data_IF_975405860233
#
_entry.id   IF_975405860233
#
_cell.length_a   1.000
_cell.length_b   1.000
_cell.length_c   1.000
_cell.angle_alpha   90.00
_cell.angle_beta   90.00
_cell.angle_gamma   90.00
#
_symmetry.space_group_name_H-M   'P 1'
#
loop_
_entity.id
_entity.type
_entity.pdbx_description
1 polymer ?
#
# COMPACT_ATOMS: atom_id res chain seq x y z
N UNK A 1 -34.64 59.65 -40.78
CA UNK A 1 -34.23 57.98 -41.27
C UNK A 1 -33.42 57.17 -40.67
N UNK A 2 -34.10 56.38 -40.38
CA UNK A 2 -32.95 55.12 -38.77
C UNK A 2 -31.66 54.85 -39.76
N UNK A 3 -30.46 54.45 -39.57
CA UNK A 3 -30.66 53.09 -38.66
C UNK A 3 -29.42 53.20 -38.08
N UNK A 4 -29.18 52.77 -36.70
CA UNK A 4 -28.80 51.79 -35.86
C UNK A 4 -27.29 50.92 -36.25
N UNK A 5 -26.50 51.50 -35.47
CA UNK A 5 -25.33 50.34 -35.41
C UNK A 5 -25.59 49.46 -33.95
N UNK A 6 -25.25 48.48 -34.68
CA UNK A 6 -25.42 47.08 -33.55
C UNK A 6 -24.26 46.37 -33.18
N UNK A 7 -23.88 47.06 -31.78
CA UNK A 7 -22.98 46.42 -31.11
C UNK A 7 -23.05 44.44 -31.08
N UNK A 8 -21.82 43.86 -31.84
CA UNK A 8 -22.03 42.58 -31.80
C UNK A 8 -21.47 41.81 -30.10
N UNK A 9 -21.90 41.77 -29.23
CA UNK A 9 -21.23 41.01 -28.34
C UNK A 9 -21.32 39.81 -28.56
N UNK A 10 -20.15 38.92 -28.30
CA UNK A 10 -20.11 37.66 -28.49
C UNK A 10 -19.83 36.83 -27.94
N UNK A 11 -20.51 35.89 -27.39
CA UNK A 11 -20.35 34.86 -25.98
C UNK A 11 -19.79 34.10 -26.27
N UNK A 12 -18.61 33.90 -25.67
CA UNK A 12 -17.45 32.66 -25.26
C UNK A 12 -17.87 31.85 -24.35
N UNK A 13 -18.87 30.25 -25.02
CA UNK A 13 -18.84 29.73 -24.21
C UNK A 13 -17.89 28.92 -23.89
N UNK A 14 -17.03 28.96 -22.74
CA UNK A 14 -15.92 28.68 -22.70
C UNK A 14 -16.48 26.80 -22.10
N UNK A 15 -16.54 25.41 -23.17
CA UNK A 15 -16.43 23.98 -23.08
C UNK A 15 -15.38 23.45 -22.42
N UNK A 16 -15.89 23.43 -20.99
CA UNK A 16 -14.93 22.70 -20.36
C UNK A 16 -15.23 21.21 -20.93
N UNK A 17 -14.55 20.61 -21.60
CA UNK A 17 -14.12 19.09 -21.89
C UNK A 17 -14.02 18.47 -21.01
N UNK A 18 -15.02 17.90 -20.22
CA UNK A 18 -14.43 16.49 -19.01
C UNK A 18 -13.70 15.49 -20.22
N UNK A 19 -12.32 14.72 -19.59
CA UNK A 19 -11.80 14.40 -20.03
C UNK A 19 -12.37 12.98 -19.76
N UNK A 20 -12.79 12.43 -20.62
CA UNK A 20 -13.83 10.90 -20.01
C UNK A 20 -12.64 10.15 -19.24
N UNK A 21 -13.47 9.49 -17.86
CA UNK A 21 -12.39 8.77 -17.25
C UNK A 21 -12.22 7.40 -18.40
N UNK A 22 -11.25 6.87 -18.59
CA UNK A 22 -11.41 5.76 -19.59
C UNK A 22 -12.10 4.78 -18.55
N UNK A 23 -13.16 4.05 -19.01
CA UNK A 23 -13.20 2.57 -18.66
C UNK A 23 -12.76 1.24 -18.67
N UNK A 24 -12.78 0.85 -17.36
CA UNK A 24 -11.67 -0.29 -17.49
C UNK A 24 -12.42 -1.38 -19.06
N UNK A 25 -11.82 -2.11 -19.55
CA UNK A 25 -11.89 -2.94 -20.41
C UNK A 25 -12.57 -4.07 -20.04
N UNK A 26 -13.69 -4.86 -20.84
CA UNK A 26 -14.58 -5.81 -20.34
C UNK A 26 -13.79 -7.14 -19.86
N UNK A 27 -12.60 -6.98 -20.39
CA UNK A 27 -11.60 -8.30 -20.10
C UNK A 27 -10.60 -7.92 -19.44
N UNK A 28 -10.05 -8.04 -18.25
CA UNK A 28 -8.34 -7.93 -17.67
C UNK A 28 -7.74 -9.09 -17.51
N UNK A 29 -6.46 -9.19 -18.14
CA UNK A 29 -5.27 -9.80 -17.49
C UNK A 29 -4.54 -9.24 -17.23
N UNK A 30 -4.59 -9.72 -15.44
CA UNK A 30 -3.99 -9.25 -14.64
C UNK A 30 -2.29 -10.04 -13.81
N UNK A 31 -1.48 -9.75 -14.00
CA UNK A 31 -0.16 -10.09 -13.81
C UNK A 31 0.20 -9.41 -12.46
N UNK A 32 0.09 -10.32 -11.39
CA UNK A 32 0.82 -9.76 -9.80
C UNK A 32 1.68 -10.51 -9.64
N UNK A 33 2.99 -9.70 -9.60
CA UNK A 33 4.28 -9.93 -8.67
C UNK A 33 4.00 -9.20 -6.95
N UNK A 34 4.88 -10.41 -6.25
CA UNK A 34 4.18 -9.84 -4.62
C UNK A 34 5.96 -10.61 -4.15
N UNK A 35 6.49 -9.44 -3.51
CA UNK A 35 8.09 -9.49 -3.23
C UNK A 35 7.95 -9.33 -1.43
N UNK A 36 8.47 -10.10 -0.31
CA UNK A 36 8.40 -10.84 0.45
C UNK A 36 10.06 -10.52 0.72
N UNK A 37 10.63 -9.42 2.01
CA UNK A 37 12.33 -9.56 1.97
C UNK A 37 12.34 -10.81 2.64
N UNK A 38 12.09 -10.83 3.10
CA UNK A 38 11.89 -12.15 4.30
C UNK A 38 12.06 -13.45 3.62
N UNK A 39 11.28 -13.81 2.69
CA UNK A 39 11.30 -14.96 1.91
C UNK A 39 9.82 -15.93 2.35
N UNK A 40 9.36 -15.20 3.02
CA UNK A 40 8.25 -16.02 4.00
C UNK A 40 6.92 -16.41 3.35
N UNK A 41 6.28 -16.70 2.33
CA UNK A 41 5.08 -16.81 1.46
C UNK A 41 4.57 -18.03 2.06
N UNK A 42 4.40 -18.02 2.72
CA UNK A 42 3.88 -19.61 3.30
C UNK A 42 2.12 -19.25 3.51
N UNK A 43 1.35 -19.48 3.04
CA UNK A 43 0.16 -19.33 3.59
C UNK A 43 -0.81 -17.56 2.79
N UNK A 44 0.57 -17.08 2.06
CA UNK A 44 -0.38 -15.77 1.39
C UNK A 44 -0.62 -15.94 0.31
N UNK A 45 -1.75 -15.13 -0.10
CA UNK A 45 -2.70 -15.16 -1.01
C UNK A 45 -3.19 -13.85 -1.91
N UNK A 46 -4.34 -13.51 -2.72
CA UNK A 46 -4.57 -12.50 -3.18
C UNK A 46 -5.99 -12.50 -3.12
N UNK A 47 -6.59 -11.52 -2.26
CA UNK A 47 -7.61 -11.17 -2.14
C UNK A 47 -8.23 -10.11 -3.68
N UNK A 48 -8.64 -10.37 -4.60
CA UNK A 48 -9.18 -9.85 -5.61
C UNK A 48 -10.48 -9.58 -6.14
N UNK A 49 -11.30 -8.29 -6.46
CA UNK A 49 -12.65 -7.97 -6.24
C UNK A 49 -12.73 -6.81 -7.62
N UNK A 50 -13.85 -6.86 -8.19
CA UNK A 50 -14.37 -6.04 -9.03
C UNK A 50 -14.69 -4.52 -8.58
N UNK A 51 -14.34 -3.79 -8.35
CA UNK A 51 -14.66 -3.08 -7.64
C UNK A 51 -15.58 -1.66 -8.60
N UNK A 52 -17.04 -1.21 -7.27
CA UNK A 52 -17.89 -0.93 -8.23
C UNK A 52 -18.17 0.89 -7.83
N UNK A 53 -18.77 2.04 -7.89
CA UNK A 53 -19.58 2.82 -7.54
C UNK A 53 -20.50 2.56 -6.33
N UNK A 54 -20.77 1.14 -6.42
CA UNK A 54 -21.88 1.36 -5.29
C UNK A 54 -20.86 0.08 -4.75
N UNK A 55 -20.63 -0.20 -3.93
CA UNK A 55 -19.45 -1.07 -2.99
C UNK A 55 -20.58 -1.80 -2.70
N UNK A 56 -21.96 -1.83 -2.49
CA UNK A 56 -22.86 -3.09 -2.71
C UNK A 56 -22.73 -4.21 -3.49
N UNK A 57 -22.29 -3.95 -4.70
CA UNK A 57 -21.63 -4.33 -6.06
C UNK A 57 -20.79 -5.03 -6.05
N UNK A 58 -19.48 -4.51 -5.20
CA UNK A 58 -18.16 -5.42 -5.36
C UNK A 58 -18.32 -7.01 -5.39
N UNK A 59 -17.52 -7.70 -6.27
CA UNK A 59 -17.82 -9.11 -6.31
C UNK A 59 -16.31 -9.52 -6.70
N UNK A 60 -15.87 -10.41 -5.49
CA UNK A 60 -14.72 -11.41 -5.36
C UNK A 60 -14.54 -11.96 -6.74
N UNK A 61 -13.49 -12.40 -7.01
CA UNK A 61 -13.13 -13.04 -8.77
C UNK A 61 -12.76 -14.22 -8.09
N UNK A 62 -12.61 -14.77 -6.83
CA UNK A 62 -12.46 -16.10 -5.93
C UNK A 62 -13.32 -16.08 -5.04
N UNK A 63 -13.56 -16.81 -4.14
CA UNK A 63 -14.43 -16.90 -3.13
C UNK A 63 -13.33 -17.43 -1.91
N UNK A 64 -12.19 -17.85 -2.37
CA UNK A 64 -11.13 -18.51 -1.08
C UNK A 64 -9.56 -17.93 -1.43
N UNK A 65 -10.10 -16.62 -2.70
CA UNK A 65 -8.70 -16.07 -2.69
C UNK A 65 -7.70 -16.94 -3.81
N UNK A 66 -6.73 -15.73 -4.49
CA UNK A 66 -6.28 -16.08 -6.08
C UNK A 66 -4.86 -16.82 -5.17
N UNK A 67 -3.92 -17.88 -5.74
CA UNK A 67 -2.67 -18.26 -5.33
C UNK A 67 -1.87 -17.89 -6.32
N UNK A 68 -0.35 -17.48 -5.54
CA UNK A 68 0.63 -17.44 -6.49
C UNK A 68 1.00 -18.78 -7.06
N UNK A 69 1.26 -18.79 -8.41
CA UNK A 69 1.47 -20.35 -9.40
C UNK A 69 2.72 -20.44 -9.81
N UNK A 70 3.75 -18.84 -9.76
CA UNK A 70 4.94 -19.19 -10.57
C UNK A 70 5.78 -18.08 -9.42
N UNK A 71 7.27 -18.37 -9.56
CA UNK A 71 8.03 -17.15 -9.08
C UNK A 71 8.95 -16.59 -9.94
N UNK A 72 9.48 -15.49 -10.09
CA UNK A 72 10.54 -14.69 -10.96
C UNK A 72 11.64 -14.03 -9.86
N UNK A 73 12.56 -13.50 -10.84
CA UNK A 73 13.72 -12.52 -9.94
C UNK A 73 13.18 -11.81 -8.47
N UNK A 74 12.05 -11.42 -9.06
CA UNK A 74 11.08 -10.09 -7.95
C UNK A 74 9.98 -11.16 -6.72
N UNK A 75 9.77 -12.01 -7.49
CA UNK A 75 9.09 -13.02 -5.58
C UNK A 75 8.35 -14.04 -6.55
N UNK A 76 6.86 -13.86 -5.88
CA UNK A 76 6.01 -14.72 -5.94
C UNK A 76 5.26 -13.96 -7.56
N UNK A 77 4.58 -15.45 -8.48
CA UNK A 77 3.75 -14.20 -9.26
C UNK A 77 2.82 -15.36 -9.55
N UNK A 78 1.46 -14.37 -9.72
CA UNK A 78 0.36 -14.98 -10.64
C UNK A 78 -0.16 -14.20 -12.01
N UNK A 79 -0.56 -14.82 -12.84
CA UNK A 79 -1.85 -14.18 -13.72
C UNK A 79 -2.80 -14.59 -13.76
N UNK A 80 -3.90 -13.95 -13.51
CA UNK A 80 -5.08 -13.73 -13.83
C UNK A 80 -6.06 -13.27 -14.74
N UNK A 81 -7.23 -13.98 -15.15
CA UNK A 81 -8.01 -13.36 -16.21
C UNK A 81 -9.63 -13.07 -15.51
N UNK A 82 -9.80 -12.13 -15.89
CA UNK A 82 -11.14 -11.65 -15.33
C UNK A 82 -12.16 -10.97 -16.43
N UNK A 83 -13.41 -11.24 -16.23
CA UNK A 83 -14.70 -11.15 -16.93
C UNK A 83 -15.39 -10.11 -16.48
N UNK A 84 -16.20 -9.50 -17.21
CA UNK A 84 -17.68 -9.05 -16.98
C UNK A 84 -17.15 -7.67 -15.64
N UNK A 85 -16.33 -6.91 -16.23
CA UNK A 85 -16.00 -5.57 -15.52
C UNK A 85 -16.65 -4.65 -16.35
N UNK A 86 -17.37 -4.50 -17.50
CA UNK A 86 -18.33 -3.30 -17.87
C UNK A 86 -18.79 -2.58 -17.01
N UNK A 87 -19.51 -3.20 -15.80
CA UNK A 87 -20.21 -2.32 -14.42
C UNK A 87 -19.23 -2.08 -13.55
N UNK A 88 -17.83 -2.11 -13.31
CA UNK A 88 -16.67 -2.05 -12.58
C UNK A 88 -15.81 -1.29 -12.99
N UNK A 89 -15.52 -0.32 -12.15
CA UNK A 89 -14.49 1.14 -12.38
C UNK A 89 -12.98 0.57 -12.15
N UNK A 90 -12.71 -0.54 -11.37
CA UNK A 90 -11.08 -0.78 -10.97
C UNK A 90 -11.17 -2.28 -10.39
N UNK A 91 -10.09 -2.67 -10.31
CA UNK A 91 -10.18 -3.64 -9.14
C UNK A 91 -9.17 -3.27 -8.32
N UNK A 92 -10.24 -3.79 -7.21
CA UNK A 92 -9.72 -4.18 -5.67
C UNK A 92 -8.60 -5.03 -5.45
N UNK A 93 -7.39 -4.71 -4.82
CA UNK A 93 -6.84 -5.93 -4.26
C UNK A 93 -6.03 -5.62 -2.55
N UNK A 94 -6.38 -6.99 -1.74
CA UNK A 94 -5.55 -7.40 -0.89
C UNK A 94 -4.68 -8.39 -0.80
N UNK A 95 -3.48 -8.27 -0.21
CA UNK A 95 -2.66 -9.08 0.04
C UNK A 95 -2.93 -9.89 1.59
N UNK A 96 -3.01 -11.04 1.60
CA UNK A 96 -3.74 -12.08 2.66
C UNK A 96 -3.07 -12.89 2.83
N UNK A 97 -2.87 -13.36 4.41
CA UNK A 97 -2.22 -14.93 5.05
C UNK A 97 -3.62 -15.88 5.37
N UNK A 98 -3.59 -16.85 4.48
CA UNK A 98 -4.47 -17.86 4.71
C UNK A 98 -6.46 -17.72 4.62
N UNK A 99 -7.20 -17.58 5.15
CA UNK A 99 -8.00 -16.95 5.19
C UNK A 99 -8.55 -15.81 6.18
N UNK A 100 -8.01 -15.08 5.75
CA UNK A 100 -7.94 -13.53 6.73
C UNK A 100 -7.17 -13.31 8.51
N UNK A 101 -5.87 -14.31 7.98
CA UNK A 101 -5.33 -14.63 9.07
C UNK A 101 -4.19 -13.97 9.85
N UNK A 102 -4.22 -12.66 8.78
CA UNK A 102 -3.66 -11.07 8.50
C UNK A 102 -4.00 -10.48 6.99
N UNK A 103 -3.26 -9.43 7.02
CA UNK A 103 -3.16 -8.54 6.10
C UNK A 103 -1.95 -7.88 5.64
N UNK A 104 -1.36 -8.17 4.49
CA UNK A 104 -0.18 -7.12 4.05
C UNK A 104 -0.92 -5.72 3.36
N UNK A 105 -0.56 -4.86 4.28
CA UNK A 105 -1.05 -3.34 4.22
C UNK A 105 -2.95 -3.84 4.66
N UNK A 106 -3.38 -2.92 5.56
CA UNK A 106 -4.60 -2.94 6.38
C UNK A 106 -5.81 -2.70 4.98
N UNK A 107 -5.14 -1.42 4.29
CA UNK A 107 -5.77 -0.69 3.28
C UNK A 107 -6.61 -1.42 2.50
N UNK A 108 -7.57 -1.53 1.84
CA UNK A 108 -7.72 -1.35 0.51
C UNK A 108 -7.06 -0.90 -0.45
N UNK A 109 -6.33 -1.47 -1.90
CA UNK A 109 -5.86 -0.76 -2.72
C UNK A 109 -6.67 -1.03 -3.91
N UNK A 110 -6.05 -0.41 -5.18
CA UNK A 110 -7.04 -0.16 -6.46
C UNK A 110 -6.37 -0.15 -7.39
N UNK A 111 -6.11 -0.92 -8.67
CA UNK A 111 -5.50 -0.83 -10.14
C UNK A 111 -6.45 -0.38 -10.95
N UNK A 112 -6.17 0.86 -11.04
CA UNK A 112 -6.84 1.65 -11.87
C UNK A 112 -6.33 1.99 -13.49
N UNK A 113 -5.03 1.68 -13.36
CA UNK A 113 -4.55 1.30 -14.92
C UNK A 113 -4.25 0.03 -15.58
N UNK A 114 -4.79 0.02 -16.59
CA UNK A 114 -4.70 -0.74 -17.66
C UNK A 114 -4.53 -0.14 -19.06
N UNK A 115 -3.87 -1.17 -19.96
CA UNK A 115 -3.23 -0.94 -21.01
C UNK A 115 -4.77 -1.08 -21.85
N UNK A 116 -4.52 -0.79 -23.50
CA UNK A 116 -5.20 -0.78 -24.32
C UNK A 116 -6.42 -1.90 -24.62
N UNK A 117 -5.28 -3.21 -24.14
CA UNK A 117 -5.77 -4.59 -24.30
C UNK A 117 -6.45 -5.20 -23.37
N UNK A 118 -6.27 -4.58 -22.54
CA UNK A 118 -6.84 -4.65 -20.72
C UNK A 118 -6.11 -5.59 -19.80
N UNK A 119 -5.16 -5.02 -20.36
CA UNK A 119 -3.80 -5.92 -19.57
C UNK A 119 -3.32 -4.80 -18.18
N UNK A 120 -3.00 -5.00 -16.78
CA UNK A 120 -2.20 -4.60 -16.18
C UNK A 120 -0.90 -5.68 -15.35
N UNK A 121 -0.13 -5.38 -15.37
CA UNK A 121 1.17 -5.86 -14.71
C UNK A 121 1.70 -4.89 -13.53
N UNK A 122 1.75 -5.64 -12.08
CA UNK A 122 1.95 -4.86 -10.82
C UNK A 122 2.90 -5.47 -9.95
N UNK A 123 3.77 -4.79 -9.58
CA UNK A 123 4.07 -5.42 -8.17
C UNK A 123 4.08 -4.80 -6.92
N UNK A 124 3.68 -5.57 -5.59
CA UNK A 124 3.93 -5.16 -4.87
C UNK A 124 4.74 -5.76 -4.11
N UNK A 125 5.23 -5.01 -3.05
CA UNK A 125 6.06 -5.13 -1.97
C UNK A 125 5.61 -4.97 -0.38
N UNK A 126 5.88 -6.08 0.26
CA UNK A 126 5.73 -6.36 1.64
C UNK A 126 5.55 -4.98 2.32
N UNK A 127 4.56 -4.69 3.76
CA UNK A 127 4.39 -3.37 4.34
C UNK A 127 4.62 -2.56 3.07
N UNK A 128 3.97 -2.54 1.89
CA UNK A 128 4.12 -1.00 1.31
C UNK A 128 2.76 -1.07 0.56
N UNK A 129 2.27 0.34 0.91
CA UNK A 129 0.79 0.72 0.19
C UNK A 129 0.80 0.83 -0.63
N UNK A 130 1.80 1.36 -2.08
CA UNK A 130 2.12 1.13 -3.04
C UNK A 130 2.22 0.06 -4.26
N UNK A 131 1.00 0.20 -4.98
CA UNK A 131 1.06 -0.60 -6.39
C UNK A 131 2.19 0.28 -7.26
N UNK A 132 3.09 -0.62 -7.36
CA UNK A 132 4.23 -0.27 -8.64
C UNK A 132 3.69 -0.91 -10.08
N UNK A 133 3.66 -0.14 -11.12
CA UNK A 133 3.27 -0.24 -12.28
C UNK A 133 4.69 -0.88 -13.40
N UNK A 134 5.52 -1.12 -12.68
CA UNK A 134 7.22 -1.50 -13.08
C UNK A 134 8.16 -1.82 -11.88
N UNK A 135 8.65 -3.04 -12.24
CA UNK A 135 9.48 -3.46 -11.18
C UNK A 135 10.23 -2.35 -10.44
N UNK A 136 9.81 -2.62 -9.16
CA UNK A 136 10.73 -1.43 -8.26
C UNK A 136 11.99 -2.05 -8.00
N UNK A 137 13.09 -1.01 -7.49
CA UNK A 137 14.01 -1.83 -6.40
C UNK A 137 13.90 -1.84 -5.22
N UNK A 138 14.12 -3.00 -4.89
CA UNK A 138 13.47 -3.61 -3.33
C UNK A 138 14.51 -2.72 -2.67
N UNK A 139 14.56 -1.72 -1.35
CA UNK A 139 14.97 -1.41 -0.46
C UNK A 139 14.47 -1.70 0.45
N UNK A 140 15.37 -1.99 2.08
CA UNK A 140 14.78 -1.94 3.46
C UNK A 140 14.43 -0.78 3.49
N UNK A 141 12.96 -1.27 4.48
CA UNK A 141 12.28 0.52 4.52
C UNK A 141 11.31 0.40 6.29
N UNK A 142 11.67 1.50 6.54
CA UNK A 142 10.58 1.69 7.93
C UNK A 142 9.45 1.71 7.09
N UNK A 143 8.20 1.43 7.13
CA UNK A 143 6.88 1.45 6.24
C UNK A 143 6.39 2.29 6.90
N UNK A 144 6.14 2.38 8.21
CA UNK A 144 5.41 3.09 8.82
C UNK A 144 6.01 3.48 10.21
N UNK A 145 5.47 4.70 11.44
CA UNK A 145 5.85 4.81 12.59
C UNK A 145 4.65 5.51 12.58
N UNK A 146 3.94 4.96 14.36
CA UNK A 146 3.17 5.70 14.96
C UNK A 146 3.40 5.34 16.60
N UNK A 147 3.17 6.49 17.20
CA UNK A 147 2.71 6.64 18.71
C UNK A 147 2.11 5.39 19.06
N UNK A 148 2.32 4.50 20.26
CA UNK A 148 2.19 3.57 20.70
C UNK A 148 1.17 4.17 22.46
N UNK A 149 2.36 4.68 22.92
CA UNK A 149 1.90 5.27 24.38
C UNK A 149 2.76 6.67 24.38
N UNK A 150 3.07 6.61 25.55
CA UNK A 150 3.25 8.21 26.08
C UNK A 150 4.82 8.06 26.25
N UNK A 151 5.43 7.26 25.88
CA UNK A 151 6.69 6.51 25.78
C UNK A 151 7.34 5.11 24.61
N UNK A 152 6.47 5.01 23.66
CA UNK A 152 6.52 3.74 23.07
C UNK A 152 6.19 4.13 21.99
N UNK A 153 7.04 3.81 20.66
CA UNK A 153 6.38 3.94 19.07
C UNK A 153 6.36 2.84 18.52
N UNK A 154 5.15 2.58 18.09
CA UNK A 154 5.33 1.69 17.08
C UNK A 154 6.18 1.35 15.80
N UNK A 155 6.66 0.51 15.15
CA UNK A 155 7.15 1.12 13.96
C UNK A 155 6.85 -0.35 13.13
N UNK A 156 6.79 -0.28 11.63
CA UNK A 156 6.46 -1.32 10.72
C UNK A 156 7.73 -1.38 9.79
N UNK A 157 8.39 -2.48 9.65
CA UNK A 157 9.22 -2.60 8.52
C UNK A 157 8.80 -3.54 7.68
N UNK A 158 9.45 -3.37 6.48
CA UNK A 158 8.97 -4.00 5.16
C UNK A 158 9.57 -5.71 4.84
N UNK A 159 10.83 -6.05 6.29
CA UNK A 159 11.53 -7.27 6.30
C UNK A 159 11.77 -7.41 8.19
N UNK A 160 11.02 -8.47 8.36
CA UNK A 160 11.16 -9.46 9.51
C UNK A 160 12.50 -8.27 10.20
N UNK A 161 12.85 -8.37 11.83
CA UNK A 161 13.61 -7.95 12.52
C UNK A 161 13.51 -8.48 13.79
N UNK A 162 14.68 -8.99 13.86
CA UNK A 162 15.23 -10.15 15.60
C UNK A 162 15.62 -9.00 16.72
N UNK A 163 14.97 -8.19 17.33
CA UNK A 163 15.17 -7.13 17.88
C UNK A 163 16.54 -7.93 19.32
N UNK A 164 17.45 -7.09 19.16
CA UNK A 164 18.09 -7.49 20.87
C UNK A 164 17.35 -6.84 21.88
N UNK A 165 17.10 -7.49 23.05
CA UNK A 165 16.29 -6.57 23.77
C UNK A 165 17.27 -5.80 24.44
N UNK A 166 17.39 -4.79 24.98
CA UNK A 166 18.05 -3.37 25.92
C UNK A 166 18.67 -2.76 24.94
N UNK A 167 18.89 -2.95 23.68
CA UNK A 167 18.76 -2.30 22.79
C UNK A 167 18.17 -1.17 21.87
N UNK A 168 19.07 -0.09 21.46
CA UNK A 168 18.50 0.59 20.36
C UNK A 168 17.78 -0.30 19.22
N UNK A 169 18.68 -1.28 18.72
CA UNK A 169 18.67 -1.93 18.09
C UNK A 169 19.08 -0.68 16.49
N UNK A 170 19.58 0.01 16.47
CA UNK A 170 20.31 1.29 15.62
C UNK A 170 19.05 1.70 15.05
N UNK A 171 18.30 1.97 15.68
CA UNK A 171 17.20 2.93 15.65
C UNK A 171 17.09 4.13 16.28
N UNK A 172 17.22 5.04 15.89
CA UNK A 172 17.26 6.54 16.35
C UNK A 172 15.96 7.08 16.23
N UNK A 173 15.53 8.23 17.00
CA UNK A 173 14.64 9.21 16.70
C UNK A 173 15.21 10.88 17.46
N UNK A 174 14.43 11.46 16.48
CA UNK A 174 14.70 13.13 16.81
C UNK A 174 13.52 13.48 17.72
N UNK A 175 14.22 15.35 18.37
CA UNK A 175 13.62 15.49 19.54
C UNK A 175 13.89 15.31 20.70
N UNK A 176 15.06 15.41 20.89
CA UNK A 176 15.91 15.17 22.58
C UNK A 176 15.46 13.53 22.93
N UNK A 177 14.51 12.77 22.45
CA UNK A 177 14.69 11.31 23.04
C UNK A 177 15.17 10.37 22.33
N UNK A 178 15.58 8.99 22.86
CA UNK A 178 16.24 8.13 22.56
C UNK A 178 15.47 6.94 22.85
N UNK A 179 16.12 5.93 21.70
CA UNK A 179 15.74 4.53 21.88
C UNK A 179 16.41 3.68 22.55
N UNK A 180 15.60 3.58 24.04
CA UNK A 180 16.20 2.05 25.00
C UNK A 180 16.23 1.07 24.88
N UNK A 181 15.03 0.54 24.15
CA UNK A 181 14.70 -0.77 23.82
C UNK A 181 13.68 -1.00 22.53
N UNK A 182 13.98 -2.33 21.88
CA UNK A 182 13.01 -3.08 21.23
C UNK A 182 12.34 -4.09 21.37
N UNK A 183 11.44 -4.34 21.24
CA UNK A 183 10.67 -5.30 20.99
C UNK A 183 9.76 -6.17 19.84
N UNK A 184 9.16 -7.27 19.40
CA UNK A 184 8.36 -7.63 18.51
C UNK A 184 7.23 -7.07 19.25
N UNK A 185 6.19 -6.69 18.49
CA UNK A 185 4.84 -6.40 18.82
C UNK A 185 3.97 -7.09 19.63
N UNK A 186 3.76 -8.55 18.74
CA UNK A 186 3.52 -10.17 19.07
C UNK A 186 5.04 -10.66 20.24
N UNK A 187 4.82 -10.75 21.67
CA UNK A 187 5.89 -11.32 22.48
C UNK A 187 6.32 -12.54 22.28
N UNK A 188 5.29 -13.50 21.65
CA UNK A 188 5.61 -14.93 21.24
C UNK A 188 6.47 -14.89 19.94
N UNK A 189 6.50 -13.79 19.55
CA UNK A 189 7.51 -13.95 17.71
C UNK A 189 8.87 -13.84 18.62
N UNK A 190 9.84 -14.44 17.89
CA UNK A 190 11.66 -13.99 18.12
C UNK A 190 11.66 -12.58 17.04
N UNK A 191 11.09 -12.81 15.95
CA UNK A 191 10.94 -11.90 14.88
C UNK A 191 9.97 -11.56 13.96
N UNK A 192 9.75 -10.09 13.89
CA UNK A 192 8.45 -9.29 13.47
C UNK A 192 8.57 -8.35 12.87
N UNK A 193 8.19 -8.07 11.94
CA UNK A 193 8.00 -6.91 10.77
C UNK A 193 7.28 -5.49 11.76
N UNK A 194 6.64 -6.06 13.06
CA UNK A 194 5.87 -4.82 13.69
C UNK A 194 7.12 -4.76 15.01
N UNK A 195 7.57 -3.89 15.14
CA UNK A 195 8.45 -3.62 16.38
C UNK A 195 7.66 -2.59 17.31
N UNK A 196 7.66 -2.32 18.74
CA UNK A 196 7.42 -1.29 19.51
C UNK A 196 9.19 -0.96 20.27
N UNK A 197 9.45 0.04 20.26
CA UNK A 197 10.33 0.71 20.49
C UNK A 197 9.70 1.85 21.64
N UNK A 198 10.68 1.65 22.84
CA UNK A 198 10.29 1.83 24.77
C UNK A 198 11.50 3.33 23.89
N UNK A 199 11.16 4.83 24.42
CA UNK A 199 12.31 5.79 24.24
C UNK A 199 12.67 5.97 25.72
N UNK A 200 13.29 6.82 25.94
CA UNK A 200 14.07 7.36 27.32
C UNK A 200 13.25 8.24 28.32
N UNK A 201 12.18 8.39 27.39
CA UNK A 201 11.13 9.97 27.98
C UNK A 201 9.95 9.77 27.27
N UNK A 202 9.21 10.88 27.60
CA UNK A 202 7.60 11.12 27.39
C UNK A 202 7.96 11.85 26.29
N UNK A 203 6.84 11.19 25.03
CA UNK A 203 6.62 12.05 23.69
C UNK A 203 5.84 13.51 24.49
N UNK A 204 5.94 14.49 23.32
CA UNK A 204 5.60 15.25 23.48
C UNK A 204 4.36 15.67 21.91
N UNK A 205 3.58 15.86 22.13
CA UNK A 205 2.19 15.51 21.09
C UNK A 205 2.79 17.22 20.22
N UNK A 206 3.00 18.12 21.04
CA UNK A 206 3.19 19.31 20.30
C UNK A 206 4.14 19.47 19.35
N UNK A 207 4.87 18.11 19.03
CA UNK A 207 6.49 18.51 18.39
C UNK A 207 6.12 17.22 17.19
N UNK A 208 7.29 17.32 16.40
CA UNK A 208 6.81 16.10 15.13
C UNK A 208 8.05 15.80 15.60
N UNK A 209 8.08 13.99 15.39
CA UNK A 209 9.40 13.13 15.26
C UNK A 209 9.68 12.31 14.12
N UNK A 210 10.74 12.29 13.79
CA UNK A 210 11.01 11.45 12.82
C UNK A 210 11.82 10.03 13.58
N UNK A 211 11.36 8.50 13.17
CA UNK A 211 12.54 7.64 13.47
C UNK A 211 13.08 7.10 12.09
N UNK A 212 14.71 6.88 12.49
CA UNK A 212 15.56 6.64 11.55
C UNK A 212 16.42 4.74 11.85
N UNK A 213 17.08 4.55 10.80
CA UNK A 213 17.80 3.00 11.05
C UNK A 213 18.30 3.21 9.62
N UNK A 214 19.55 2.54 9.90
CA UNK A 214 20.96 3.03 8.98
C UNK A 214 20.52 1.71 7.53
N UNK A 215 20.08 0.69 7.69
CA UNK A 215 19.24 0.05 6.50
C UNK A 215 18.24 0.52 6.67
N UNK A 216 16.92 0.70 6.93
CA UNK A 216 15.73 0.64 6.90
C UNK A 216 14.95 2.07 6.21
N UNK A 217 15.99 3.02 6.29
CA UNK A 217 15.91 4.38 5.98
C UNK A 217 15.09 5.45 7.15
N UNK A 218 14.19 5.96 6.96
CA UNK A 218 13.36 6.69 8.02
C UNK A 218 11.93 7.15 7.70
N UNK A 219 11.25 7.43 8.60
CA UNK A 219 9.78 7.61 8.40
C UNK A 219 9.49 8.58 9.58
N UNK A 220 8.70 9.89 9.18
CA UNK A 220 7.86 10.66 9.95
C UNK A 220 6.86 9.74 10.95
N UNK A 221 6.99 9.86 12.15
CA UNK A 221 5.97 9.59 13.13
C UNK A 221 4.13 9.93 13.37
N UNK A 222 3.53 8.91 13.10
CA UNK A 222 1.85 9.81 12.68
C UNK A 222 1.47 9.69 14.40
N UNK A 223 1.32 10.40 14.79
CA UNK A 223 0.14 11.26 15.84
C UNK A 223 -1.04 10.20 16.22
#
# INVERSE_FOLDING_TARGET
MNKLLTALLSVIALLLTGIPALAAPDSIKLTVHYQRPGGDYNGWNLWIWKNSDNNSLDTPISQTGVKFTDTDDFGKVVTVNIDGMKNFKDLGIIVRLNDWAAKDVNDDRFITEFDANGNAEIWLVQNEKTIYTKKPTIEMKISSASFETSDEVRVELNKRFKPLAGSSNGFTITGGLTVVSARTENPNLPEDNELILTLNGKISITERYKISHTSFGSADIAL
#
